data_IF_347464789051
#
_entry.id   IF_347464789051
#
_cell.length_a   1.000
_cell.length_b   1.000
_cell.length_c   1.000
_cell.angle_alpha   90.00
_cell.angle_beta   90.00
_cell.angle_gamma   90.00
#
_symmetry.space_group_name_H-M   'P 1'
#
loop_
_entity.id
_entity.type
_entity.pdbx_description
1 polymer ?
#
# COMPACT_ATOMS: atom_id res chain seq x y z
N UNK A 1 5.20 -0.79 25.85
CA UNK A 1 4.04 -0.52 24.73
C UNK A 1 4.78 -0.77 24.09
N UNK A 2 4.57 -1.50 22.48
CA UNK A 2 4.99 -1.11 21.00
C UNK A 2 6.58 -1.46 20.95
N UNK A 3 6.52 -2.99 20.95
CA UNK A 3 7.93 -3.43 19.71
C UNK A 3 7.72 -4.50 18.96
N UNK A 4 6.39 -4.98 18.48
CA UNK A 4 5.51 -6.31 18.09
C UNK A 4 5.39 -5.65 16.77
N UNK A 5 4.65 -4.30 17.00
CA UNK A 5 4.16 -3.99 15.49
C UNK A 5 4.85 -3.31 14.11
N UNK A 6 5.61 -2.57 14.75
CA UNK A 6 6.45 -2.41 13.48
C UNK A 6 7.40 -2.91 12.26
N UNK A 7 7.58 -4.42 12.52
CA UNK A 7 7.78 -4.78 12.17
C UNK A 7 6.93 -5.27 10.51
N UNK A 8 5.07 -5.93 10.94
CA UNK A 8 4.20 -6.41 10.27
C UNK A 8 4.05 -4.59 9.26
N UNK A 9 3.82 -3.75 9.57
CA UNK A 9 3.87 -2.56 9.11
C UNK A 9 4.55 -2.11 8.32
N UNK A 10 5.86 -2.49 8.14
CA UNK A 10 6.75 -2.18 7.44
C UNK A 10 7.06 -2.87 6.32
N UNK A 11 7.13 -4.16 6.36
CA UNK A 11 6.95 -5.11 5.14
C UNK A 11 5.42 -4.71 4.35
N UNK A 12 4.66 -4.46 5.01
CA UNK A 12 3.21 -4.49 4.16
C UNK A 12 3.70 -3.04 3.20
N UNK A 13 4.44 -1.68 4.18
CA UNK A 13 4.42 -0.43 3.15
C UNK A 13 6.04 -0.80 2.55
N UNK A 14 6.74 -1.09 2.51
CA UNK A 14 7.89 -1.90 1.48
C UNK A 14 7.00 -2.69 0.02
N UNK A 15 6.12 -3.43 0.36
CA UNK A 15 5.67 -4.03 -0.32
C UNK A 15 4.49 -2.64 -1.36
N UNK A 16 4.03 -2.50 -1.02
CA UNK A 16 3.23 -1.57 -1.06
C UNK A 16 3.90 0.05 -2.08
N UNK A 17 5.05 0.02 -1.30
CA UNK A 17 5.79 0.84 -2.27
C UNK A 17 6.29 0.72 -3.19
N UNK A 18 6.77 -0.70 -3.44
CA UNK A 18 7.68 -1.52 -4.68
C UNK A 18 6.68 -1.63 -5.85
N UNK A 19 5.34 -2.31 -5.30
CA UNK A 19 4.53 -2.18 -6.03
C UNK A 19 3.60 -0.89 -6.86
N UNK A 20 3.85 0.17 -6.16
CA UNK A 20 3.44 1.84 -6.87
C UNK A 20 4.68 2.37 -7.51
N UNK A 21 5.75 2.16 -7.57
CA UNK A 21 6.61 1.99 -8.62
C UNK A 21 6.74 1.84 -9.88
N UNK A 22 5.81 0.57 -9.68
CA UNK A 22 5.67 -0.21 -11.13
C UNK A 22 3.99 0.00 -11.58
N UNK A 23 3.36 0.26 -11.04
CA UNK A 23 1.91 0.40 -11.12
C UNK A 23 1.28 1.36 -9.87
N UNK A 24 0.99 2.43 -10.17
CA UNK A 24 0.44 3.72 -9.00
C UNK A 24 -1.45 3.38 -9.50
N UNK A 25 -1.57 3.22 -10.24
CA UNK A 25 -2.88 2.97 -10.72
C UNK A 25 -3.77 0.98 -10.98
N UNK A 26 -3.22 0.26 -9.67
CA UNK A 26 -3.61 -1.21 -9.79
C UNK A 26 -5.07 -1.18 -10.19
N UNK A 27 -5.57 -2.28 -10.84
CA UNK A 27 -7.15 -2.58 -11.19
C UNK A 27 -7.33 -3.21 -10.13
N UNK A 28 -8.75 -3.58 -10.06
CA UNK A 28 -9.49 -4.10 -8.73
C UNK A 28 -8.51 -5.64 -8.61
N UNK A 29 -8.34 -6.75 -9.21
CA UNK A 29 -7.91 -8.01 -9.66
C UNK A 29 -6.42 -7.50 -8.77
N UNK A 30 -5.51 -6.77 -8.84
CA UNK A 30 -4.30 -6.46 -8.25
C UNK A 30 -4.14 -5.96 -7.15
N UNK A 31 -5.46 -5.00 -6.39
CA UNK A 31 -5.96 -4.49 -5.45
C UNK A 31 -6.02 -5.86 -4.39
N UNK A 32 -6.53 -7.43 -5.09
CA UNK A 32 -6.86 -7.83 -4.13
C UNK A 32 -6.05 -9.17 -4.04
N UNK A 33 -5.48 -9.50 -4.80
CA UNK A 33 -3.67 -9.83 -4.56
C UNK A 33 -3.20 -8.89 -3.57
N UNK A 34 -2.49 -7.54 -4.01
CA UNK A 34 -1.40 -6.79 -2.82
C UNK A 34 -2.52 -6.99 -1.37
N UNK A 35 -4.13 -6.75 -1.68
CA UNK A 35 -4.61 -7.26 -0.10
C UNK A 35 -4.49 -8.56 0.68
N UNK A 36 -4.50 -9.77 -0.30
CA UNK A 36 -3.82 -10.99 0.62
C UNK A 36 -2.34 -10.81 0.75
N UNK A 37 -1.56 -10.19 -0.17
CA UNK A 37 -0.12 -10.49 0.36
C UNK A 37 0.21 -9.46 1.61
N UNK A 38 -0.64 -8.44 2.00
CA UNK A 38 -0.36 -7.69 3.06
C UNK A 38 -1.13 -7.79 4.16
N UNK A 39 -2.43 -8.42 3.74
CA UNK A 39 -2.90 -9.20 5.06
C UNK A 39 -3.87 -7.76 5.22
N UNK A 40 -4.06 -6.63 4.33
CA UNK A 40 -4.69 -5.85 4.06
C UNK A 40 -6.13 -5.63 3.48
N UNK A 41 -7.40 -4.70 4.00
CA UNK A 41 -8.76 -5.16 2.78
C UNK A 41 -8.48 -4.87 1.41
N UNK A 42 -8.84 -4.82 0.28
CA UNK A 42 -8.67 -3.89 -1.09
C UNK A 42 -9.22 -2.82 -0.89
N UNK A 43 -9.96 -2.16 0.17
CA UNK A 43 -10.28 -0.75 0.33
C UNK A 43 -8.95 -0.56 1.11
N UNK A 44 -8.39 -0.83 1.61
CA UNK A 44 -7.36 -0.14 2.53
C UNK A 44 -5.87 -0.03 1.41
N UNK A 45 -6.10 -1.18 0.66
CA UNK A 45 -4.72 -1.08 -0.54
C UNK A 45 -5.64 -0.11 -1.10
N UNK A 46 -6.58 0.19 -1.52
CA UNK A 46 -6.97 1.23 -2.26
C UNK A 46 -6.55 2.77 -1.85
N UNK A 47 -6.77 2.91 -0.74
CA UNK A 47 -6.86 4.49 0.10
C UNK A 47 -5.51 4.52 -0.06
N UNK A 48 -4.13 3.33 0.17
CA UNK A 48 -3.24 3.18 0.25
C UNK A 48 -2.44 4.15 -0.72
N UNK A 49 -3.03 3.45 -2.25
CA UNK A 49 -2.55 4.49 -3.47
C UNK A 49 -3.14 5.82 -3.88
N UNK A 50 -4.56 5.80 -3.46
CA UNK A 50 -4.90 6.75 -3.38
C UNK A 50 -4.24 8.39 -2.73
N UNK A 51 -3.91 8.02 -1.49
CA UNK A 51 -3.41 9.05 -0.40
C UNK A 51 -2.16 9.07 -1.33
N UNK A 52 -1.00 7.66 -1.29
CA UNK A 52 0.35 7.82 -2.08
C UNK A 52 -0.10 9.26 -3.27
N UNK A 53 -0.76 8.74 -3.81
CA UNK A 53 -0.70 9.94 -5.29
C UNK A 53 -1.18 11.10 -4.92
N UNK A 54 -2.10 11.53 -3.61
CA UNK A 54 -2.43 13.06 -3.22
C UNK A 54 -1.26 13.66 -2.49
N UNK A 55 -0.19 12.50 -2.15
CA UNK A 55 1.22 13.14 -1.29
C UNK A 55 2.42 13.27 -2.80
N UNK A 56 2.30 12.52 -3.60
CA UNK A 56 3.13 12.99 -4.66
C UNK A 56 2.89 14.09 -5.24
N UNK A 57 1.63 14.28 -5.55
CA UNK A 57 1.24 15.67 -6.32
C UNK A 57 1.47 16.74 -5.17
N UNK A 58 0.95 16.76 -3.98
CA UNK A 58 1.76 17.65 -2.98
C UNK A 58 2.68 17.99 -2.57
N UNK A 59 3.57 16.92 -3.04
CA UNK A 59 4.70 17.11 -3.03
C UNK A 59 5.90 17.65 -4.25
N UNK A 60 5.12 17.91 -5.45
CA UNK A 60 5.75 18.72 -6.67
C UNK A 60 5.10 20.13 -6.85
#
# INVERSE_FOLDING_TARGET
GEQKTHCFKEKTRNLLREWYLRDPYPNPGKKRELANATGLTPTQVGNWFKNRRQRDRAAA
#
